data_IF_740346675944
#
_entry.id   IF_740346675944
#
_cell.length_a   1.000
_cell.length_b   1.000
_cell.length_c   1.000
_cell.angle_alpha   90.00
_cell.angle_beta   90.00
_cell.angle_gamma   90.00
#
_symmetry.space_group_name_H-M   'P 1'
#
loop_
_entity.id
_entity.type
_entity.pdbx_description
1 polymer ?
#
# COMPACT_ATOMS: atom_id res chain seq x y z
N UNK A 1 -27.94 14.86 -64.15
CA UNK A 1 -28.30 14.91 -62.81
C UNK A 1 -28.96 13.79 -62.73
N UNK A 2 -29.10 13.07 -61.51
CA UNK A 2 -27.94 12.42 -60.18
C UNK A 2 -27.76 11.16 -60.48
N UNK A 3 -26.39 10.70 -59.94
CA UNK A 3 -26.00 9.33 -60.12
C UNK A 3 -26.30 8.99 -58.87
N UNK A 4 -26.16 7.65 -58.86
CA UNK A 4 -26.55 6.52 -57.77
C UNK A 4 -24.94 6.18 -57.11
N UNK A 5 -24.40 6.03 -56.37
CA UNK A 5 -22.98 5.34 -55.38
C UNK A 5 -24.27 4.16 -54.72
N UNK A 6 -23.98 3.10 -55.37
CA UNK A 6 -24.40 1.56 -54.55
C UNK A 6 -24.49 0.46 -54.26
N UNK A 7 -22.65 0.42 -54.70
CA UNK A 7 -22.46 -0.94 -54.74
C UNK A 7 -20.53 -0.71 -54.02
N UNK A 8 -19.98 0.31 -53.90
CA UNK A 8 -19.03 0.34 -53.77
C UNK A 8 -18.32 0.33 -52.29
N UNK A 9 -19.74 0.54 -51.31
CA UNK A 9 -19.47 1.14 -49.90
C UNK A 9 -19.64 -0.43 -49.03
N UNK A 10 -20.08 -1.13 -49.56
CA UNK A 10 -20.63 -2.68 -48.89
C UNK A 10 -18.97 -3.23 -48.91
N UNK A 11 -18.34 -3.71 -49.81
CA UNK A 11 -17.19 -4.38 -50.10
C UNK A 11 -15.92 -3.41 -49.22
N UNK A 12 -15.92 -1.95 -49.43
CA UNK A 12 -15.30 -1.63 -48.07
C UNK A 12 -15.31 -1.48 -46.77
N UNK A 13 -16.22 -2.00 -46.49
CA UNK A 13 -17.06 -2.28 -44.67
C UNK A 13 -16.60 -3.97 -44.50
N UNK A 14 -16.78 -4.83 -45.42
CA UNK A 14 -16.07 -6.06 -45.25
C UNK A 14 -14.47 -6.16 -45.23
N UNK A 15 -14.04 -5.21 -46.04
CA UNK A 15 -12.32 -5.28 -46.05
C UNK A 15 -11.75 -4.56 -44.88
N UNK A 16 -12.88 -3.61 -44.16
CA UNK A 16 -12.49 -2.76 -42.85
C UNK A 16 -13.00 -3.82 -41.59
N UNK A 17 -13.97 -4.90 -41.42
CA UNK A 17 -14.20 -5.60 -40.52
C UNK A 17 -12.64 -6.83 -40.35
N UNK A 18 -12.23 -6.87 -41.44
CA UNK A 18 -10.90 -7.65 -41.30
C UNK A 18 -9.50 -7.20 -41.19
N UNK A 19 -9.12 -5.93 -40.92
CA UNK A 19 -8.10 -5.52 -40.25
C UNK A 19 -8.50 -5.13 -38.88
N UNK A 20 -9.61 -5.74 -38.72
CA UNK A 20 -9.62 -4.97 -36.86
C UNK A 20 -9.38 -6.59 -35.87
N UNK A 21 -8.61 -7.40 -36.45
CA UNK A 21 -7.93 -8.31 -35.50
C UNK A 21 -6.96 -7.87 -34.49
N UNK A 22 -7.57 -6.94 -33.37
CA UNK A 22 -6.72 -6.27 -32.11
C UNK A 22 -5.55 -7.59 -32.03
N UNK A 23 -4.55 -7.47 -32.67
CA UNK A 23 -3.78 -8.48 -31.67
C UNK A 23 -3.88 -8.23 -30.08
N UNK A 24 -5.09 -8.38 -29.18
CA UNK A 24 -4.67 -8.28 -27.90
C UNK A 24 -3.20 -9.15 -27.31
N UNK A 25 -1.90 -7.64 -27.80
CA UNK A 25 -0.56 -8.60 -27.12
C UNK A 25 -0.49 -8.54 -25.61
N UNK A 26 -0.51 -9.88 -25.49
CA UNK A 26 -1.18 -10.28 -24.20
C UNK A 26 0.57 -10.15 -23.31
N UNK A 27 0.42 -9.12 -22.03
CA UNK A 27 1.77 -8.93 -21.71
C UNK A 27 1.70 -10.03 -20.43
N UNK A 28 2.00 -11.17 -20.74
CA UNK A 28 2.27 -12.19 -20.11
C UNK A 28 3.66 -12.21 -18.90
N UNK A 29 3.17 -11.67 -17.72
CA UNK A 29 4.11 -11.85 -16.49
C UNK A 29 4.35 -13.17 -15.86
N UNK A 30 5.73 -13.81 -15.89
CA UNK A 30 5.51 -14.75 -15.22
C UNK A 30 6.50 -14.63 -13.78
N UNK A 31 5.80 -15.45 -12.71
CA UNK A 31 6.62 -15.31 -11.33
C UNK A 31 7.23 -16.12 -11.21
N UNK A 32 8.21 -16.39 -10.51
CA UNK A 32 9.17 -17.38 -9.65
C UNK A 32 9.35 -17.26 -8.26
N UNK A 33 9.00 -18.59 -7.42
CA UNK A 33 9.24 -18.10 -6.14
C UNK A 33 11.01 -18.43 -6.16
N UNK A 34 11.79 -17.58 -5.63
CA UNK A 34 13.05 -18.03 -5.46
C UNK A 34 13.51 -17.05 -4.13
N UNK A 35 13.43 -17.77 -3.20
CA UNK A 35 13.93 -17.45 -1.71
C UNK A 35 15.41 -16.84 -2.26
N UNK A 36 16.24 -18.10 -2.40
CA UNK A 36 17.69 -17.30 -2.37
C UNK A 36 18.11 -16.00 -3.03
N UNK A 37 17.79 -16.06 -4.30
CA UNK A 37 17.98 -14.70 -4.86
C UNK A 37 17.02 -13.49 -4.02
N UNK A 38 15.66 -13.77 -3.53
CA UNK A 38 15.64 -12.34 -2.60
C UNK A 38 15.97 -12.75 -1.28
N UNK A 39 16.74 -13.02 -0.98
CA UNK A 39 17.57 -12.50 0.53
C UNK A 39 18.66 -12.16 0.03
N UNK A 40 19.69 -12.63 -1.40
CA UNK A 40 20.49 -11.77 -1.59
C UNK A 40 20.45 -10.56 -1.92
N UNK A 41 19.31 -10.02 -2.92
CA UNK A 41 18.97 -8.85 -3.60
C UNK A 41 18.93 -8.07 -2.18
N UNK A 42 17.91 -8.32 -0.90
CA UNK A 42 17.78 -7.48 0.61
C UNK A 42 19.06 -7.46 1.01
N UNK A 43 19.80 -8.29 1.13
CA UNK A 43 21.74 -7.77 1.31
C UNK A 43 22.09 -7.07 0.50
N UNK A 44 22.35 -7.02 -0.70
CA UNK A 44 22.65 -6.09 -1.61
C UNK A 44 21.65 -4.66 -2.10
N UNK A 45 20.68 -4.49 -0.93
CA UNK A 45 19.70 -3.68 -1.30
C UNK A 45 19.43 -3.51 -2.13
N UNK A 46 19.01 -3.84 -3.34
CA UNK A 46 18.39 -3.83 -4.93
C UNK A 46 17.13 -4.36 -4.91
N UNK A 47 16.03 -4.10 -3.84
CA UNK A 47 15.11 -4.62 -3.30
C UNK A 47 14.42 -3.16 -4.74
N UNK A 48 14.02 -2.96 -5.51
CA UNK A 48 13.35 -1.51 -6.17
C UNK A 48 12.19 -1.53 -5.86
N UNK A 49 11.54 -2.55 -5.78
CA UNK A 49 10.23 -2.77 -5.78
C UNK A 49 9.65 -4.05 -4.68
N UNK A 50 8.74 -3.96 -3.63
CA UNK A 50 7.63 -4.43 -3.11
C UNK A 50 6.73 -4.02 -2.66
N UNK A 51 5.84 -5.25 -2.61
CA UNK A 51 4.40 -5.06 -2.97
C UNK A 51 3.32 -5.80 -1.71
N UNK A 52 2.52 -5.72 -1.17
CA UNK A 52 1.51 -6.51 -0.53
C UNK A 52 1.24 -7.49 -0.89
N UNK A 53 0.73 -8.56 -0.68
CA UNK A 53 0.29 -10.17 -1.39
C UNK A 53 -1.16 -10.05 -0.58
N UNK A 54 -1.14 -9.51 0.66
CA UNK A 54 -2.19 -9.85 1.73
C UNK A 54 -1.91 -8.96 3.32
N UNK A 55 -3.17 -8.31 3.94
CA UNK A 55 -3.04 -7.66 4.76
C UNK A 55 -2.72 -8.60 6.11
N UNK A 56 -3.01 -10.31 6.06
CA UNK A 56 -2.37 -11.49 6.51
C UNK A 56 -0.40 -11.28 6.37
N UNK A 57 -0.35 -11.46 5.55
CA UNK A 57 0.92 -11.84 5.12
C UNK A 57 1.82 -9.94 5.64
N UNK A 58 1.25 -9.10 6.00
CA UNK A 58 1.58 -7.45 5.82
C UNK A 58 1.87 -7.65 7.26
N UNK A 59 0.88 -7.80 8.23
CA UNK A 59 0.77 -8.43 9.86
C UNK A 59 1.76 -9.54 9.88
N UNK A 60 2.12 -10.57 9.63
CA UNK A 60 2.74 -11.35 9.88
C UNK A 60 4.45 -10.76 9.79
N UNK A 61 4.74 -9.99 8.98
CA UNK A 61 6.28 -9.33 8.45
C UNK A 61 6.10 -8.51 9.58
N UNK A 62 5.12 -7.55 9.74
CA UNK A 62 5.27 -6.77 10.94
C UNK A 62 5.46 -7.55 12.33
N UNK A 63 4.73 -8.29 12.31
CA UNK A 63 4.98 -8.89 13.85
C UNK A 63 6.50 -9.62 13.92
N UNK A 64 7.01 -9.89 12.68
CA UNK A 64 8.53 -10.16 12.69
C UNK A 64 9.55 -8.87 12.88
N UNK A 65 9.01 -8.02 12.34
CA UNK A 65 9.72 -6.92 12.15
C UNK A 65 10.16 -5.65 13.91
N UNK A 66 8.99 -5.99 14.63
CA UNK A 66 8.56 -5.84 16.10
C UNK A 66 9.18 -7.01 16.84
N UNK A 67 8.95 -8.53 16.54
CA UNK A 67 9.48 -9.49 17.90
C UNK A 67 10.92 -9.64 17.78
N UNK A 68 11.59 -9.02 16.91
CA UNK A 68 12.69 -8.88 16.77
C UNK A 68 13.51 -7.61 16.62
N UNK A 69 12.72 -6.30 17.27
CA UNK A 69 13.84 -5.20 17.40
C UNK A 69 13.70 -4.14 16.41
N UNK A 70 13.75 -5.14 15.30
CA UNK A 70 14.12 -4.48 14.06
C UNK A 70 13.81 -2.87 13.92
N UNK A 71 12.90 -2.34 13.56
CA UNK A 71 12.32 -1.03 13.50
C UNK A 71 12.88 -0.19 14.74
N UNK A 72 13.07 -0.48 15.92
CA UNK A 72 13.73 0.04 17.21
C UNK A 72 15.32 0.37 16.69
N UNK A 73 15.72 -1.22 16.51
CA UNK A 73 17.49 -0.91 15.82
C UNK A 73 17.57 -0.26 14.76
N UNK A 74 16.70 0.17 13.83
CA UNK A 74 16.82 1.21 12.46
C UNK A 74 16.43 2.56 13.01
N UNK A 75 15.52 2.62 14.32
CA UNK A 75 14.81 3.94 14.53
C UNK A 75 16.57 4.52 15.12
N UNK A 76 17.27 3.77 16.03
CA UNK A 76 18.21 3.99 16.76
C UNK A 76 19.50 4.69 15.81
N UNK A 77 19.70 4.16 14.34
CA UNK A 77 20.28 4.68 13.26
C UNK A 77 19.68 6.03 12.42
N UNK A 78 18.32 6.28 12.62
CA UNK A 78 17.89 7.14 12.38
C UNK A 78 18.57 8.83 12.28
N UNK A 79 18.97 9.04 10.70
CA UNK A 79 19.40 10.66 10.82
C UNK A 79 18.51 11.58 11.15
N UNK A 80 19.74 12.59 12.11
CA UNK A 80 19.00 13.26 12.51
C UNK A 80 17.99 13.70 13.73
N UNK A 81 18.12 14.82 14.80
CA UNK A 81 17.64 15.12 15.88
C UNK A 81 16.27 15.32 15.49
N UNK A 82 15.34 14.81 15.49
CA UNK A 82 13.98 14.76 15.59
C UNK A 82 13.46 16.29 15.96
N UNK A 83 12.46 17.40 15.58
CA UNK A 83 11.68 17.74 16.04
C UNK A 83 10.41 17.72 16.83
N UNK A 84 9.78 16.78 16.50
CA UNK A 84 8.67 16.24 16.95
C UNK A 84 9.02 14.47 17.87
N UNK A 85 9.43 14.36 19.03
CA UNK A 85 9.73 13.53 19.73
C UNK A 85 8.86 12.41 20.66
N UNK A 86 7.20 12.92 20.29
CA UNK A 86 6.30 12.91 20.68
C UNK A 86 5.49 11.36 20.28
N UNK A 87 6.13 10.93 19.50
CA UNK A 87 5.42 9.81 18.92
C UNK A 87 6.85 8.98 18.01
N UNK A 88 6.98 7.97 18.38
CA UNK A 88 8.06 7.07 18.80
C UNK A 88 8.66 6.83 17.00
N UNK A 89 10.13 7.11 16.73
CA UNK A 89 10.62 6.31 15.55
C UNK A 89 10.31 5.65 14.72
N UNK A 90 10.25 4.10 15.41
CA UNK A 90 9.91 2.82 15.47
C UNK A 90 8.95 3.06 14.72
N UNK A 91 7.81 3.86 15.14
CA UNK A 91 6.35 3.68 14.16
C UNK A 91 6.47 4.63 13.01
N UNK A 92 6.95 5.42 12.90
CA UNK A 92 7.56 6.10 11.75
C UNK A 92 8.22 5.62 10.56
N UNK A 93 8.84 4.36 11.09
CA UNK A 93 9.47 4.10 10.08
C UNK A 93 8.77 2.28 9.29
N UNK A 94 7.55 1.79 10.46
CA UNK A 94 6.60 0.97 10.22
C UNK A 94 5.98 1.72 9.46
N UNK A 95 5.17 3.18 9.51
CA UNK A 95 4.15 3.46 8.57
C UNK A 95 5.02 4.04 7.23
N UNK A 96 6.02 4.18 7.04
CA UNK A 96 6.80 4.25 5.55
C UNK A 96 7.06 2.87 5.22
N UNK A 97 7.25 1.94 5.61
CA UNK A 97 7.35 0.43 5.34
C UNK A 97 6.23 0.29 4.87
N UNK A 98 4.79 0.31 5.19
CA UNK A 98 3.24 0.08 5.05
C UNK A 98 3.02 0.61 4.19
N UNK A 99 2.59 2.53 3.78
CA UNK A 99 2.92 2.93 2.97
C UNK A 99 3.72 2.58 1.59
N UNK A 100 4.58 2.28 1.80
CA UNK A 100 5.93 2.26 0.68
C UNK A 100 5.09 0.38 0.32
N UNK A 101 4.41 -0.63 0.55
CA UNK A 101 3.82 -1.66 0.80
C UNK A 101 2.86 -1.80 -0.48
N UNK A 102 2.25 -0.71 -0.04
CA UNK A 102 0.66 -0.22 -0.42
C UNK A 102 0.97 0.83 -1.55
N UNK A 103 2.56 1.12 -2.60
CA UNK A 103 2.36 2.37 -2.80
C UNK A 103 1.89 3.01 -2.74
N UNK A 104 1.53 4.04 -1.55
CA UNK A 104 0.66 5.04 -1.37
C UNK A 104 0.70 6.29 -0.97
N UNK A 105 0.51 7.68 -1.14
CA UNK A 105 1.18 8.21 -0.61
C UNK A 105 0.26 8.90 1.14
N UNK A 106 1.08 9.79 1.57
CA UNK A 106 0.66 10.43 2.95
C UNK A 106 -0.57 10.31 3.36
N UNK A 107 -1.13 10.94 2.70
CA UNK A 107 -2.86 11.51 2.61
C UNK A 107 -3.76 9.93 2.74
N UNK A 108 -3.28 8.97 2.25
CA UNK A 108 -3.96 7.48 1.92
C UNK A 108 -3.43 6.67 3.30
N UNK A 109 -2.70 7.24 4.59
CA UNK A 109 -2.53 6.53 5.79
C UNK A 109 -4.02 5.92 6.45
N UNK A 110 -4.40 7.16 6.85
CA UNK A 110 -5.21 6.28 7.49
C UNK A 110 -6.45 5.24 6.48
N UNK A 111 -6.26 4.96 5.46
CA UNK A 111 -6.83 4.21 4.42
C UNK A 111 -5.87 2.60 4.53
N UNK A 112 -4.91 2.72 4.51
CA UNK A 112 -3.61 1.75 4.73
C UNK A 112 -3.38 1.39 6.13
N UNK A 113 -4.01 2.16 6.60
CA UNK A 113 -3.86 1.51 7.93
C UNK A 113 -5.30 0.57 8.37
N UNK A 114 -6.26 0.73 7.64
CA UNK A 114 -7.28 0.26 7.49
C UNK A 114 -7.76 -1.12 6.82
N UNK A 115 -6.65 -0.85 5.94
CA UNK A 115 -7.16 -2.21 4.87
C UNK A 115 -6.00 -2.69 4.72
N UNK A 116 -4.39 -2.44 5.84
CA UNK A 116 -3.36 -3.29 5.75
C UNK A 116 -3.21 -3.79 7.31
N UNK A 117 -1.88 -4.78 7.32
CA UNK A 117 -1.53 -5.38 8.09
C UNK A 117 -1.24 -4.97 9.50
N UNK A 118 -1.05 -3.50 9.70
CA UNK A 118 0.25 -2.66 10.35
C UNK A 118 -0.58 -2.77 12.08
N UNK A 119 -1.83 -2.23 11.54
CA UNK A 119 -3.07 -1.98 12.58
C UNK A 119 -2.62 -3.56 13.27
N UNK A 120 -2.97 -4.60 12.88
CA UNK A 120 -3.06 -5.71 13.22
C UNK A 120 -1.71 -6.41 14.13
N UNK A 121 -0.44 -5.79 13.41
CA UNK A 121 0.67 -6.01 13.96
C UNK A 121 0.80 -5.45 15.31
N UNK A 122 0.73 -4.38 15.34
CA UNK A 122 0.67 -3.29 16.67
C UNK A 122 -0.19 -3.70 17.48
N UNK A 123 -1.28 -3.99 17.36
CA UNK A 123 -1.58 -4.71 18.64
C UNK A 123 -3.00 -3.41 19.22
N UNK A 124 -3.94 -3.76 19.92
CA UNK A 124 -5.05 -3.12 20.38
C UNK A 124 -4.80 -1.71 21.24
N UNK A 125 -3.55 -1.64 22.29
CA UNK A 125 -2.61 -0.56 22.77
C UNK A 125 -2.32 0.52 21.46
N UNK A 126 -1.98 0.05 20.25
CA UNK A 126 -1.53 1.53 19.32
C UNK A 126 -3.00 1.76 18.54
N UNK A 127 -3.59 0.78 18.26
CA UNK A 127 -5.42 0.79 17.52
C UNK A 127 -5.55 -0.36 17.35
N UNK A 128 -6.94 -0.05 17.08
CA UNK A 128 -8.13 -1.05 16.93
C UNK A 128 -9.28 -0.73 15.85
N UNK A 129 -9.15 -1.99 14.79
CA UNK A 129 -10.57 -1.27 14.19
C UNK A 129 -11.95 -1.55 14.84
N UNK A 130 -12.45 -0.56 14.66
CA UNK A 130 -13.99 -0.70 15.28
C UNK A 130 -14.81 0.13 14.62
N UNK A 131 -16.06 -0.98 14.03
CA UNK A 131 -17.19 -1.06 13.23
C UNK A 131 -18.20 -0.27 14.06
N UNK A 132 -18.74 0.81 13.14
CA UNK A 132 -19.61 1.73 13.62
C UNK A 132 -21.22 1.13 13.66
N UNK A 133 -21.59 1.00 14.58
CA UNK A 133 -22.90 -0.11 15.15
C UNK A 133 -24.08 0.47 14.24
N UNK A 134 -24.06 1.70 13.68
CA UNK A 134 -25.51 1.85 12.97
C UNK A 134 -25.11 1.53 11.07
N UNK A 135 -23.72 2.26 10.50
CA UNK A 135 -23.20 2.03 9.39
C UNK A 135 -22.81 1.26 9.07
N UNK A 136 -22.37 0.89 9.91
CA UNK A 136 -20.87 -0.53 9.62
C UNK A 136 -19.99 -0.44 9.10
N UNK A 137 -19.62 1.00 9.32
CA UNK A 137 -18.57 1.42 8.41
C UNK A 137 -17.12 1.13 9.90
N UNK A 138 -16.21 0.39 8.58
CA UNK A 138 -15.21 0.55 9.98
C UNK A 138 -14.04 1.71 9.98
N UNK A 139 -13.77 1.38 10.93
CA UNK A 139 -12.83 2.97 11.81
C UNK A 139 -11.99 2.26 11.98
N UNK A 140 -10.92 3.40 12.81
CA UNK A 140 -9.98 2.75 13.99
C UNK A 140 -10.02 3.69 14.52
N UNK A 141 -10.40 3.10 15.68
CA UNK A 141 -10.15 3.79 17.48
C UNK A 141 -8.52 3.51 17.93
N UNK A 142 -8.03 4.65 18.57
CA UNK A 142 -6.75 4.88 18.83
C UNK A 142 -6.98 5.81 19.74
N UNK A 143 -5.99 5.64 20.92
CA UNK A 143 -5.58 7.29 21.98
C UNK A 143 -4.28 8.00 21.37
N UNK A 144 -3.68 7.76 20.30
CA UNK A 144 -2.19 7.70 19.85
C UNK A 144 -1.22 7.95 20.98
N UNK A 145 -0.18 8.90 20.61
CA UNK A 145 0.87 8.77 21.47
C UNK A 145 1.48 10.08 21.82
N UNK A 146 -0.03 11.12 21.73
CA UNK A 146 0.08 12.54 22.39
C UNK A 146 -1.52 12.78 22.37
N UNK A 147 -1.63 14.01 23.35
CA UNK A 147 -2.61 14.57 23.80
C UNK A 147 -3.09 15.92 22.53
N UNK A 148 -2.87 16.31 21.84
CA UNK A 148 -2.89 17.59 20.76
C UNK A 148 -4.36 17.42 20.37
N UNK A 149 -4.70 16.54 20.01
CA UNK A 149 -6.28 16.49 18.97
C UNK A 149 -6.73 16.81 20.18
N UNK A 150 -7.83 17.69 19.64
CA UNK A 150 -9.04 18.51 19.84
C UNK A 150 -10.41 17.38 19.46
N UNK A 151 -10.25 16.18 18.32
CA UNK A 151 -11.01 15.54 18.07
C UNK A 151 -10.78 14.06 18.06
N UNK A 152 -11.33 12.47 18.24
CA UNK A 152 -11.33 11.69 18.18
C UNK A 152 -10.26 11.37 16.94
N UNK A 153 -8.61 10.61 17.19
CA UNK A 153 -8.28 10.09 16.47
C UNK A 153 -8.53 9.19 15.87
N UNK A 154 -8.09 9.35 14.28
CA UNK A 154 -8.34 7.88 13.26
C UNK A 154 -7.09 7.14 12.82
N UNK A 155 -5.78 7.78 13.27
CA UNK A 155 -4.55 6.99 12.91
C UNK A 155 -4.02 7.42 14.41
N UNK A 156 -3.00 6.25 14.58
CA UNK A 156 -1.88 6.39 16.40
C UNK A 156 -1.05 7.51 16.04
N UNK A 157 -0.93 7.97 14.79
CA UNK A 157 -0.34 9.20 14.71
C UNK A 157 -0.53 10.40 13.98
N UNK A 158 -0.60 11.27 13.53
CA UNK A 158 -1.36 12.12 12.72
C UNK A 158 -0.08 12.47 11.31
N UNK A 159 -0.77 12.88 9.87
CA UNK A 159 0.02 12.65 8.65
C UNK A 159 1.08 13.40 8.79
N UNK A 160 1.39 14.75 9.53
CA UNK A 160 2.04 15.91 9.20
C UNK A 160 3.49 15.00 10.47
N UNK A 161 2.98 13.90 10.74
CA UNK A 161 4.63 13.14 11.17
C UNK A 161 5.16 12.48 10.25
N UNK A 162 4.33 12.06 9.01
CA UNK A 162 5.12 11.31 7.91
C UNK A 162 5.65 11.83 6.93
#
# INVERSE_FOLDING_TARGET
MRLLPGAGVAAAAARAESAQQRNIEMDFAAFEYDRTFVIEALRCGEIDYLENVSEAEEADLFRHLLGRDVLERLAEHYPTPRQKEEVPIWLYIASQISLKLHDASYHAFPYVLRSGGLITALGPKVGRQAEHPDTHAVTLACEGFNDKNEFDRQTPCDQDFL
#
